data_IF_683628977201
#
_entry.id   IF_683628977201
#
_cell.length_a   1.000
_cell.length_b   1.000
_cell.length_c   1.000
_cell.angle_alpha   90.00
_cell.angle_beta   90.00
_cell.angle_gamma   90.00
#
_symmetry.space_group_name_H-M   'P 1'
#
loop_
_entity.id
_entity.type
_entity.pdbx_description
1 polymer ?
#
# COMPACT_ATOMS: atom_id res chain seq x y z
N UNK A 1 -16.29 8.84 -19.57
CA UNK A 1 -15.24 9.73 -19.03
C UNK A 1 -13.90 9.15 -19.17
N UNK A 2 -12.81 9.57 -19.03
CA UNK A 2 -11.17 9.34 -18.71
C UNK A 2 -11.23 9.53 -17.27
N UNK A 3 -10.97 8.77 -16.62
CA UNK A 3 -10.69 8.67 -15.09
C UNK A 3 -9.21 9.18 -14.75
N UNK A 4 -8.42 10.49 -14.51
CA UNK A 4 -7.12 11.21 -14.04
C UNK A 4 -6.53 10.82 -13.18
N UNK A 5 -5.51 10.53 -12.90
CA UNK A 5 -4.50 10.74 -11.92
C UNK A 5 -4.95 11.65 -10.62
N UNK A 6 -5.44 13.03 -11.25
CA UNK A 6 -5.87 14.08 -10.51
C UNK A 6 -7.31 13.76 -9.48
N UNK A 7 -8.04 13.34 -9.92
CA UNK A 7 -9.38 12.80 -9.81
C UNK A 7 -9.24 11.72 -9.09
N UNK A 8 -8.27 11.01 -9.09
CA UNK A 8 -8.57 9.86 -7.99
C UNK A 8 -8.04 9.77 -6.77
N UNK A 9 -6.17 10.84 -6.67
CA UNK A 9 -5.77 11.32 -5.38
C UNK A 9 -6.77 12.25 -4.93
N UNK A 10 -7.65 13.19 -5.86
CA UNK A 10 -8.57 14.05 -5.25
C UNK A 10 -10.03 13.06 -3.96
N UNK A 11 -10.33 12.07 -5.21
CA UNK A 11 -11.30 11.22 -4.20
C UNK A 11 -10.66 10.44 -3.01
N UNK A 12 -9.22 10.20 -2.89
CA UNK A 12 -8.22 9.26 -1.92
C UNK A 12 -8.43 10.59 -0.60
N UNK A 13 -8.17 11.69 -0.72
CA UNK A 13 -7.80 12.52 -0.24
C UNK A 13 -9.63 12.93 0.82
N UNK A 14 -10.71 13.04 -0.34
CA UNK A 14 -12.03 13.08 0.29
C UNK A 14 -12.45 12.04 1.23
N UNK A 15 -11.79 10.81 0.86
CA UNK A 15 -12.26 9.65 1.38
C UNK A 15 -11.33 9.69 3.17
N UNK A 16 -10.50 10.24 3.12
CA UNK A 16 -9.64 10.30 4.43
C UNK A 16 -8.44 10.00 4.45
N UNK A 17 -7.58 9.73 3.12
CA UNK A 17 -6.16 9.82 3.06
C UNK A 17 -5.34 10.56 3.57
N UNK A 18 -4.29 11.38 4.46
CA UNK A 18 -3.78 11.88 4.53
C UNK A 18 -2.41 11.98 3.71
N UNK A 19 -1.85 10.92 2.81
CA UNK A 19 -1.17 11.03 1.77
C UNK A 19 -1.40 10.21 0.26
N UNK A 20 -1.14 10.69 -0.45
CA UNK A 20 -1.86 9.81 -1.82
C UNK A 20 -0.77 10.16 -3.02
N UNK A 21 -0.02 8.86 -3.49
CA UNK A 21 0.59 8.69 -4.42
C UNK A 21 0.45 8.11 -5.81
N UNK A 22 0.93 8.04 -6.96
CA UNK A 22 0.52 6.83 -8.37
C UNK A 22 1.87 6.51 -8.97
N UNK A 23 2.25 5.13 -8.63
CA UNK A 23 3.39 4.72 -9.60
C UNK A 23 2.96 3.99 -10.74
N UNK A 24 3.80 4.08 -11.66
CA UNK A 24 3.54 3.30 -13.16
C UNK A 24 4.16 1.57 -12.76
N UNK A 25 3.08 1.01 -12.99
CA UNK A 25 3.85 -0.37 -12.44
C UNK A 25 5.00 -1.16 -13.49
N UNK A 26 4.79 -0.99 -14.51
CA UNK A 26 6.22 -0.66 -15.19
C UNK A 26 7.79 -0.64 -14.49
N UNK A 27 7.24 0.50 -13.82
CA UNK A 27 8.33 1.09 -12.92
C UNK A 27 8.79 0.67 -12.15
N UNK A 28 8.13 -0.10 -10.93
CA UNK A 28 8.28 -1.39 -9.79
C UNK A 28 8.68 -2.45 -10.12
N UNK A 29 8.22 -2.80 -11.58
CA UNK A 29 8.81 -4.09 -12.74
C UNK A 29 9.87 -4.04 -12.90
N UNK A 30 10.09 -3.25 -13.53
CA UNK A 30 11.97 -2.75 -13.39
C UNK A 30 12.86 -2.90 -12.72
N UNK A 31 12.08 -2.18 -11.37
CA UNK A 31 13.20 -1.89 -10.19
C UNK A 31 13.15 -2.67 -9.12
N UNK A 32 12.65 -4.13 -9.07
CA UNK A 32 11.81 -4.34 -7.56
C UNK A 32 13.38 -4.53 -6.34
N UNK A 33 12.76 -4.59 -5.43
CA UNK A 33 13.71 -3.98 -4.32
C UNK A 33 14.73 -5.19 -4.30
N UNK A 34 14.27 -6.62 -4.80
CA UNK A 34 14.89 -7.75 -4.42
C UNK A 34 15.16 -8.40 -5.90
N UNK A 35 16.02 -8.12 -6.53
CA UNK A 35 15.77 -9.19 -8.03
C UNK A 35 15.85 -10.70 -8.07
N UNK A 36 16.53 -11.02 -6.60
CA UNK A 36 16.28 -12.69 -6.67
C UNK A 36 14.82 -13.39 -5.99
N UNK A 37 14.00 -12.17 -5.16
CA UNK A 37 13.00 -12.47 -4.96
C UNK A 37 11.39 -11.32 -5.48
N UNK A 38 11.47 -11.13 -6.50
CA UNK A 38 11.24 -9.79 -6.89
C UNK A 38 9.28 -9.57 -6.47
N UNK A 39 9.52 -8.60 -6.08
CA UNK A 39 7.95 -8.03 -5.48
C UNK A 39 7.56 -7.04 -6.24
N UNK A 40 6.77 -7.66 -7.39
CA UNK A 40 6.26 -6.78 -8.25
C UNK A 40 4.32 -6.90 -8.67
N UNK A 41 4.11 -5.73 -9.01
CA UNK A 41 2.57 -5.66 -9.17
C UNK A 41 2.22 -6.41 -10.53
N UNK A 42 2.71 -7.10 -11.85
CA UNK A 42 2.69 -8.21 -12.44
C UNK A 42 2.74 -9.03 -12.05
N UNK A 43 3.14 -9.79 -10.50
CA UNK A 43 3.34 -11.22 -10.04
C UNK A 43 1.70 -11.14 -9.38
N UNK A 44 1.15 -10.02 -9.02
CA UNK A 44 0.26 -10.29 -8.67
C UNK A 44 -1.09 -10.46 -9.64
N UNK A 45 -1.42 -9.32 -10.54
CA UNK A 45 -2.23 -9.71 -11.58
C UNK A 45 -1.31 -9.10 -12.86
N UNK A 46 -1.24 -9.90 -13.80
CA UNK A 46 -0.44 -9.52 -15.71
C UNK A 46 -1.86 -8.42 -15.68
N UNK A 47 -2.95 -8.90 -15.70
CA UNK A 47 -3.75 -7.32 -16.42
C UNK A 47 -3.58 -6.33 -15.78
N UNK A 48 -4.31 -5.94 -14.35
CA UNK A 48 -4.49 -4.82 -13.52
C UNK A 48 -2.87 -4.23 -13.00
N UNK A 49 -2.12 -4.31 -13.47
CA UNK A 49 -0.70 -4.26 -13.10
C UNK A 49 -0.24 -2.86 -13.40
N UNK A 50 -0.72 -1.95 -14.02
CA UNK A 50 -0.56 -0.78 -14.55
C UNK A 50 -0.17 0.26 -13.76
N UNK A 51 -0.83 0.16 -12.59
CA UNK A 51 -0.39 1.44 -11.81
C UNK A 51 -0.71 0.74 -10.86
N UNK A 52 0.15 1.74 -9.48
CA UNK A 52 0.34 0.88 -8.22
C UNK A 52 -0.24 2.58 -7.26
N UNK A 53 -1.81 2.82 -6.61
CA UNK A 53 -2.26 3.53 -5.87
C UNK A 53 -1.43 3.79 -4.42
N UNK A 54 -0.62 4.15 -3.89
CA UNK A 54 -0.20 4.57 -2.17
C UNK A 54 -1.15 4.82 -1.59
N UNK A 55 -1.50 4.52 -0.40
CA UNK A 55 -2.08 5.37 0.28
C UNK A 55 -1.66 5.67 2.08
N UNK A 56 -1.48 6.74 2.86
CA UNK A 56 -1.20 6.82 3.86
C UNK A 56 -1.80 7.66 4.52
N UNK A 57 -1.93 6.77 6.00
CA UNK A 57 -2.85 7.83 7.20
C UNK A 57 -1.64 7.90 8.47
N UNK A 58 -1.78 8.85 8.96
CA UNK A 58 -0.96 9.21 9.77
C UNK A 58 -0.94 8.47 11.26
N UNK A 59 -0.12 8.23 12.01
CA UNK A 59 0.01 7.09 13.16
C UNK A 59 -0.17 8.02 14.09
N UNK A 60 -1.61 7.69 15.27
CA UNK A 60 -1.06 8.65 16.65
C UNK A 60 -0.26 8.76 17.34
N UNK A 61 0.58 9.98 16.73
CA UNK A 61 1.83 10.82 17.58
C UNK A 61 1.93 10.52 19.28
N UNK A 62 0.78 9.98 20.09
CA UNK A 62 1.04 9.44 21.60
C UNK A 62 1.49 8.38 22.01
N UNK A 63 1.39 7.40 20.47
CA UNK A 63 2.28 6.31 21.02
C UNK A 63 3.72 6.06 20.97
N UNK A 64 4.06 7.07 20.50
CA UNK A 64 4.87 6.84 20.84
C UNK A 64 6.04 7.56 22.08
N UNK A 65 5.34 7.65 22.93
CA UNK A 65 5.34 8.20 23.99
C UNK A 65 5.52 6.90 25.42
N UNK A 66 5.41 6.11 24.81
CA UNK A 66 5.26 4.92 25.15
C UNK A 66 6.53 3.91 25.01
N UNK A 67 6.76 3.23 26.33
CA UNK A 67 8.21 2.41 26.31
C UNK A 67 7.89 0.79 25.59
N UNK A 68 8.95 0.44 25.36
CA UNK A 68 8.80 -1.05 24.53
C UNK A 68 8.10 -1.08 23.73
N UNK A 69 8.53 -2.40 22.47
CA UNK A 69 7.74 -2.17 21.11
C UNK A 69 6.58 -2.99 21.24
N UNK A 70 6.14 -3.62 22.53
CA UNK A 70 5.19 -5.04 22.71
C UNK A 70 3.92 -4.25 23.43
N UNK A 71 4.31 -3.04 23.69
CA UNK A 71 3.15 -2.36 24.35
C UNK A 71 1.81 -2.35 23.43
N UNK A 72 0.70 -3.20 24.60
CA UNK A 72 -0.37 -3.06 23.62
C UNK A 72 -1.44 -2.06 23.50
N UNK A 73 -1.66 -0.96 23.85
CA UNK A 73 -1.68 0.33 23.42
C UNK A 73 -1.34 0.94 21.91
N UNK A 74 0.10 0.66 21.76
CA UNK A 74 0.86 0.86 20.33
C UNK A 74 0.13 0.11 19.62
N UNK A 75 -0.17 -1.45 19.56
CA UNK A 75 -0.27 -2.48 18.88
C UNK A 75 -1.91 -1.81 18.41
N UNK A 76 -2.41 -1.97 19.12
CA UNK A 76 -4.40 -2.02 18.88
C UNK A 76 -4.42 -0.73 18.57
N UNK A 77 -3.51 0.82 18.75
CA UNK A 77 -3.70 2.14 18.12
C UNK A 77 -3.11 2.08 16.60
N UNK A 78 -2.08 1.00 16.56
CA UNK A 78 -1.84 1.37 15.13
C UNK A 78 -2.74 0.08 14.22
N UNK A 79 -3.65 -1.15 14.67
CA UNK A 79 -4.43 -1.93 13.58
C UNK A 79 -5.60 -0.31 13.79
N UNK A 80 -6.04 0.20 14.45
CA UNK A 80 -7.18 0.81 14.65
C UNK A 80 -7.12 1.57 13.09
N UNK A 81 -5.42 2.15 12.84
CA UNK A 81 -5.45 3.43 12.04
C UNK A 81 -4.97 2.60 10.97
N UNK A 82 -4.83 1.32 10.53
CA UNK A 82 -5.03 0.08 9.74
C UNK A 82 -6.40 0.36 8.97
N UNK A 83 -7.19 -0.05 10.13
CA UNK A 83 -8.26 -0.31 9.75
C UNK A 83 -9.31 0.81 9.10
N UNK A 84 -8.95 1.82 9.40
CA UNK A 84 -9.28 3.22 8.77
C UNK A 84 -8.68 3.04 7.27
N UNK A 85 -7.21 2.79 7.05
CA UNK A 85 -6.96 3.08 6.03
C UNK A 85 -6.87 1.53 4.83
N UNK A 86 -7.51 0.49 4.91
CA UNK A 86 -8.06 -0.67 4.37
C UNK A 86 -9.66 0.02 4.07
N UNK A 87 -10.35 0.57 5.16
CA UNK A 87 -11.68 0.96 4.41
C UNK A 87 -11.69 2.11 3.20
N UNK A 88 -10.59 2.87 3.47
CA UNK A 88 -10.53 3.90 2.29
C UNK A 88 -10.06 3.35 1.36
N UNK A 89 -9.17 2.16 0.95
CA UNK A 89 -8.26 1.62 0.19
C UNK A 89 -10.38 1.30 -0.64
N UNK A 90 -10.99 0.03 0.19
CA UNK A 90 -11.95 -0.20 -0.29
C UNK A 90 -13.31 0.39 -0.91
N UNK A 91 -13.46 2.19 -0.42
CA UNK A 91 -14.34 2.71 -0.76
C UNK A 91 -13.81 3.48 -2.05
N UNK A 92 -12.41 3.13 -2.40
CA UNK A 92 -11.71 3.45 -3.44
C UNK A 92 -11.64 2.48 -4.53
N UNK A 93 -11.57 1.75 -4.25
CA UNK A 93 -11.42 0.72 -5.03
C UNK A 93 -13.21 0.45 -5.84
N UNK A 94 -14.32 0.38 -5.40
CA UNK A 94 -15.36 0.68 -5.07
C UNK A 94 -15.15 1.94 -6.68
N UNK A 95 -15.16 2.83 -6.58
CA UNK A 95 -15.02 4.41 -7.36
C UNK A 95 -14.58 4.01 -8.57
N UNK A 96 -12.97 3.24 -8.66
CA UNK A 96 -12.50 2.94 -9.73
C UNK A 96 -13.37 2.03 -10.36
N UNK A 97 -14.04 1.13 -10.03
CA UNK A 97 -14.56 0.13 -10.65
C UNK A 97 -15.68 0.63 -11.15
N UNK A 98 -16.48 1.54 -10.41
CA UNK A 98 -17.79 2.00 -11.33
C UNK A 98 -17.34 3.30 -12.15
N UNK A 99 -16.24 3.07 -12.40
CA UNK A 99 -15.22 3.87 -13.61
C UNK A 99 -14.83 3.29 -14.96
N UNK A 100 -15.06 1.86 -14.40
CA UNK A 100 -14.64 1.06 -15.79
C UNK A 100 -12.93 0.58 -15.36
N UNK A 101 -12.69 0.54 -14.28
CA UNK A 101 -11.23 0.92 -13.72
C UNK A 101 -11.12 -0.90 -12.76
N UNK A 102 -11.04 -1.84 -12.90
CA UNK A 102 -10.89 -3.38 -12.12
C UNK A 102 -9.56 -3.15 -11.09
N UNK A 103 -9.80 -3.16 -9.89
CA UNK A 103 -8.83 -2.95 -8.88
C UNK A 103 -8.44 -4.00 -7.97
N UNK A 104 -7.49 -4.28 -7.57
CA UNK A 104 -7.57 -5.20 -5.97
C UNK A 104 -6.69 -4.36 -4.52
N UNK A 105 -6.76 -4.83 -3.85
CA UNK A 105 -6.54 -4.43 -2.66
C UNK A 105 -4.69 -5.14 -2.60
N UNK A 106 -3.92 -4.81 -1.79
CA UNK A 106 -2.69 -5.11 -0.62
C UNK A 106 -3.07 -4.65 0.01
N UNK A 107 -2.76 -5.43 1.07
CA UNK A 107 -3.07 -5.51 2.44
C UNK A 107 -1.68 -5.42 3.61
N UNK A 108 -2.05 -4.20 3.88
CA UNK A 108 -0.51 -3.68 4.61
C UNK A 108 0.30 -4.65 5.56
N UNK A 109 -0.46 -5.74 5.88
CA UNK A 109 0.27 -7.13 6.73
C UNK A 109 -0.54 -8.05 5.60
N UNK A 110 0.94 -8.59 4.07
CA UNK A 110 0.37 -9.89 3.93
C UNK A 110 1.48 -11.04 4.20
N UNK A 111 1.20 -12.07 4.60
CA UNK A 111 2.14 -13.29 4.30
C UNK A 111 2.02 -14.06 3.18
N UNK A 112 2.72 -14.32 2.26
CA UNK A 112 2.75 -15.26 1.25
C UNK A 112 3.15 -16.91 2.36
N UNK A 113 2.28 -17.85 2.52
CA UNK A 113 2.45 -19.06 3.06
C UNK A 113 3.50 -19.81 2.34
N UNK A 114 3.35 -19.58 0.76
CA UNK A 114 4.12 -20.29 -0.32
C UNK A 114 6.03 -20.00 0.24
N UNK A 115 6.60 -18.79 0.36
CA UNK A 115 7.25 -18.45 0.61
C UNK A 115 7.87 -18.27 2.22
N UNK A 116 7.50 -18.95 2.71
CA UNK A 116 7.78 -19.04 4.34
C UNK A 116 9.85 -19.77 4.36
N UNK A 117 10.23 -18.31 4.79
CA UNK A 117 11.77 -18.84 5.09
C UNK A 117 12.06 -19.50 6.32
N UNK A 118 13.31 -20.19 7.02
CA UNK A 118 13.09 -20.89 7.94
C UNK A 118 13.36 -19.92 9.46
N UNK A 119 13.90 -18.19 8.67
CA UNK A 119 14.18 -17.48 9.29
C UNK A 119 13.08 -16.30 9.32
N UNK A 120 11.62 -17.02 9.26
CA UNK A 120 10.89 -15.93 9.49
C UNK A 120 10.30 -14.74 8.57
N UNK A 121 11.13 -15.10 7.43
CA UNK A 121 11.02 -13.87 6.61
C UNK A 121 9.56 -13.90 5.86
N UNK A 122 8.43 -13.08 6.08
CA UNK A 122 6.96 -12.85 6.12
C UNK A 122 7.13 -11.46 5.07
N UNK A 123 7.78 -11.71 3.99
CA UNK A 123 7.59 -10.92 2.75
C UNK A 123 6.35 -10.75 1.92
N UNK A 124 5.33 -10.10 1.50
CA UNK A 124 3.85 -9.63 1.01
C UNK A 124 4.54 -9.63 -0.34
N UNK A 125 3.45 -9.65 -1.20
CA UNK A 125 3.67 -9.83 -2.70
C UNK A 125 4.08 -8.44 -3.48
N UNK A 126 4.03 -7.07 -2.36
CA UNK A 126 4.38 -5.93 -3.06
C UNK A 126 5.15 -5.26 -1.83
N UNK A 127 6.58 -4.43 -1.83
CA UNK A 127 7.02 -3.44 -0.84
C UNK A 127 5.91 -2.47 -0.75
N UNK A 128 5.76 -2.46 -0.07
CA UNK A 128 4.90 -1.25 0.64
C UNK A 128 6.18 0.14 0.18
N UNK A 129 6.99 0.33 0.73
CA UNK A 129 8.13 0.99 1.07
C UNK A 129 8.57 1.31 0.30
N UNK A 130 9.10 0.26 -1.03
CA UNK A 130 9.44 1.05 -2.39
C UNK A 130 8.52 1.61 -3.13
N UNK A 131 6.72 0.41 -3.12
CA UNK A 131 5.81 1.61 -3.94
C UNK A 131 5.50 3.02 -3.42
N UNK A 132 5.73 3.12 -1.95
CA UNK A 132 5.77 4.48 -1.70
C UNK A 132 6.78 5.52 -2.24
N UNK A 133 8.12 5.37 -2.61
CA UNK A 133 8.95 5.41 -3.19
C UNK A 133 9.17 6.12 -4.45
N UNK A 134 8.39 5.29 -5.25
CA UNK A 134 7.97 5.07 -6.75
C UNK A 134 6.99 5.92 -6.87
N UNK A 135 6.11 5.80 -5.83
CA UNK A 135 4.79 6.62 -6.04
C UNK A 135 5.19 8.60 -5.70
N UNK A 136 6.13 8.90 -4.82
CA UNK A 136 6.36 10.39 -4.22
C UNK A 136 5.88 10.54 -3.11
N UNK A 137 5.61 9.02 -2.49
CA UNK A 137 5.33 9.38 -0.86
C UNK A 137 6.22 9.28 0.29
N UNK A 138 6.86 9.11 -0.79
CA UNK A 138 8.70 8.92 0.85
C UNK A 138 9.92 8.92 -0.06
N UNK A 139 11.11 9.65 0.60
CA UNK A 139 12.38 10.23 -0.51
C UNK A 139 13.32 8.97 -0.55
N UNK A 140 13.83 8.29 -0.79
CA UNK A 140 15.16 7.63 -1.66
C UNK A 140 16.26 7.95 -0.44
N UNK A 141 16.13 6.84 0.27
CA UNK A 141 16.96 6.88 1.71
C UNK A 141 18.41 5.95 0.95
#
# INVERSE_FOLDING_TARGET
MSLTADAVKAKARALGADLVGIAHGGVLDRHPPDPARPQTPTRITPDDSKSVIVLGRRLLTGINRLRGHDDRHKQYSTELVLTDLEEIELKLVYFLEDAGFPSITVPPVHFDPRHYDAKGDTRGPLSLSHAAVEAGCSARC
#
